data_IF_536564012351
#
_entry.id   IF_536564012351
#
_cell.length_a   1.000
_cell.length_b   1.000
_cell.length_c   1.000
_cell.angle_alpha   90.00
_cell.angle_beta   90.00
_cell.angle_gamma   90.00
#
_symmetry.space_group_name_H-M   'P 1'
#
loop_
_entity.id
_entity.type
_entity.pdbx_description
1 polymer ?
#
# COMPACT_ATOMS: atom_id res chain seq x y z
N UNK A 1 6.46 -19.84 5.69
CA UNK A 1 5.81 -19.19 6.41
C UNK A 1 7.34 -18.44 6.96
N UNK A 2 7.29 -17.21 6.79
CA UNK A 2 9.29 -16.20 7.25
C UNK A 2 8.59 -16.19 8.86
N UNK A 3 9.84 -16.32 9.83
CA UNK A 3 9.66 -16.55 10.87
C UNK A 3 9.37 -14.88 11.47
N UNK A 4 9.24 -14.08 12.34
CA UNK A 4 8.47 -13.53 12.84
C UNK A 4 9.97 -12.32 13.33
N UNK A 5 11.30 -13.12 13.50
CA UNK A 5 12.44 -12.61 13.95
C UNK A 5 13.06 -12.28 12.28
N UNK A 6 12.68 -12.87 11.47
CA UNK A 6 13.28 -12.21 10.87
C UNK A 6 12.74 -11.75 9.47
N UNK A 7 11.43 -11.66 9.60
CA UNK A 7 10.90 -10.68 9.04
C UNK A 7 11.23 -9.00 9.68
N UNK A 8 11.41 -9.09 11.11
CA UNK A 8 11.57 -7.75 11.60
C UNK A 8 13.31 -7.23 11.25
N UNK A 9 13.90 -8.18 11.21
CA UNK A 9 15.41 -8.36 10.61
C UNK A 9 15.49 -7.75 9.37
N UNK A 10 14.63 -8.54 8.08
CA UNK A 10 14.25 -7.99 7.00
C UNK A 10 14.10 -6.37 7.12
N UNK A 11 13.11 -6.20 8.00
CA UNK A 11 12.71 -4.76 7.72
C UNK A 11 13.69 -3.89 8.64
N UNK A 12 14.30 -3.80 8.86
CA UNK A 12 15.07 -3.13 9.60
C UNK A 12 16.65 -2.91 8.31
N UNK A 13 16.61 -4.11 7.67
CA UNK A 13 17.59 -4.30 6.70
C UNK A 13 17.52 -3.00 5.47
N UNK A 14 15.57 -3.33 5.00
CA UNK A 14 14.94 -2.65 4.12
C UNK A 14 14.96 -1.19 4.59
N UNK A 15 14.70 -1.16 5.83
CA UNK A 15 14.51 0.68 6.53
C UNK A 15 16.24 1.07 5.93
N UNK A 16 16.90 1.10 6.60
CA UNK A 16 18.14 0.86 6.50
C UNK A 16 18.64 1.39 5.00
N UNK A 17 18.50 0.22 4.05
CA UNK A 17 18.97 0.30 2.58
C UNK A 17 17.95 1.12 1.82
N UNK A 18 16.99 1.63 2.26
CA UNK A 18 16.04 2.91 1.42
C UNK A 18 15.60 3.92 1.94
N UNK A 19 16.86 4.19 3.05
CA UNK A 19 16.88 5.46 3.84
C UNK A 19 15.22 5.64 4.43
N UNK A 20 14.29 4.83 4.74
CA UNK A 20 12.98 4.69 5.63
C UNK A 20 13.34 4.53 6.96
N UNK A 21 11.92 5.13 7.61
CA UNK A 21 11.36 4.11 8.99
C UNK A 21 10.65 2.63 9.11
N UNK A 22 11.41 2.23 9.98
CA UNK A 22 11.54 0.42 10.00
C UNK A 22 9.63 0.91 10.43
N UNK A 23 8.96 2.03 11.02
CA UNK A 23 7.61 2.38 11.66
C UNK A 23 6.74 2.15 10.14
N UNK A 24 7.38 3.08 9.37
CA UNK A 24 6.83 3.37 7.50
C UNK A 24 6.26 1.31 7.27
N UNK A 25 7.52 0.37 7.21
CA UNK A 25 7.41 -0.81 6.61
C UNK A 25 6.37 -1.32 7.31
N UNK A 26 6.64 -1.41 9.35
CA UNK A 26 5.22 -2.34 9.54
C UNK A 26 4.15 -1.91 9.56
N UNK A 27 4.04 -0.56 9.85
CA UNK A 27 2.59 -0.02 9.68
C UNK A 27 2.19 -0.55 8.08
N UNK A 28 2.82 -0.10 6.80
CA UNK A 28 2.61 -0.80 5.98
C UNK A 28 2.35 -2.08 5.75
N UNK A 29 3.20 -2.87 6.29
CA UNK A 29 2.54 -4.24 5.97
C UNK A 29 1.58 -4.79 6.92
N UNK A 30 1.22 -4.21 8.15
CA UNK A 30 -0.13 -4.46 8.67
C UNK A 30 -1.11 -4.12 8.35
N UNK A 31 -0.97 -2.60 7.54
CA UNK A 31 -2.36 -2.25 6.35
C UNK A 31 -2.56 -3.32 5.57
N UNK A 32 -1.71 -3.87 4.59
CA UNK A 32 -1.99 -4.26 3.24
C UNK A 32 -2.06 -6.02 3.65
N UNK A 33 -1.62 -6.85 5.18
CA UNK A 33 -2.07 -7.76 5.63
C UNK A 33 -3.44 -7.41 5.96
N UNK A 34 -3.86 -7.12 6.61
CA UNK A 34 -5.51 -6.35 7.41
C UNK A 34 -6.02 -6.27 5.77
N UNK A 35 -5.72 -5.68 5.11
CA UNK A 35 -6.80 -5.61 3.88
C UNK A 35 -6.23 -7.37 2.67
N UNK A 36 -5.95 -7.83 3.12
CA UNK A 36 -5.78 -9.16 2.25
C UNK A 36 -4.71 -9.39 1.50
N UNK A 37 -3.97 -7.97 1.30
CA UNK A 37 -2.68 -8.07 0.21
C UNK A 37 -2.43 -9.42 -0.42
N UNK A 38 -2.22 -9.77 -1.72
CA UNK A 38 -2.40 -11.47 -1.79
C UNK A 38 -0.29 -11.70 -1.71
N UNK A 39 0.40 -10.93 -1.53
CA UNK A 39 1.78 -10.78 -1.90
C UNK A 39 2.32 -11.33 -0.31
N UNK A 40 3.48 -11.74 -0.31
CA UNK A 40 3.92 -12.51 0.56
C UNK A 40 4.46 -11.10 1.42
N UNK A 41 4.83 -11.28 2.67
CA UNK A 41 5.01 -10.63 3.50
C UNK A 41 6.42 -9.96 3.56
N UNK A 42 7.56 -10.70 2.87
CA UNK A 42 8.60 -10.39 2.33
C UNK A 42 8.55 -9.72 1.32
N UNK A 43 7.56 -9.76 0.04
CA UNK A 43 7.57 -8.99 -1.00
C UNK A 43 7.03 -7.46 -0.63
N UNK A 44 6.05 -7.67 0.49
CA UNK A 44 5.44 -6.36 0.67
C UNK A 44 6.70 -5.45 1.20
N UNK A 45 7.32 -5.96 2.29
CA UNK A 45 8.36 -5.19 2.86
C UNK A 45 9.29 -4.49 2.03
N UNK A 46 9.75 -5.30 1.19
CA UNK A 46 10.69 -4.97 -0.10
C UNK A 46 9.98 -3.79 -1.10
N UNK A 47 8.51 -4.27 -1.54
CA UNK A 47 8.06 -3.63 -1.96
C UNK A 47 7.93 -1.90 -1.49
N UNK A 48 7.49 -2.01 0.03
CA UNK A 48 8.00 -0.67 0.64
C UNK A 48 8.84 0.38 0.54
N UNK A 49 9.76 -0.76 0.73
CA UNK A 49 11.44 -0.22 0.66
C UNK A 49 11.33 0.48 -0.74
N UNK A 50 11.11 -0.49 -1.66
CA UNK A 50 12.07 0.03 -3.32
C UNK A 50 10.34 1.49 -3.34
N UNK A 51 9.78 1.69 -3.16
CA UNK A 51 8.75 2.60 -3.35
C UNK A 51 9.77 3.87 -2.76
N UNK A 52 10.05 3.66 -1.10
CA UNK A 52 10.47 4.74 -0.45
C UNK A 52 11.53 5.14 -0.94
N UNK A 53 12.30 5.12 -2.24
CA UNK A 53 14.05 5.05 -2.76
C UNK A 53 12.80 6.54 -4.04
N UNK A 54 11.45 6.68 -4.29
CA UNK A 54 10.94 7.36 -5.13
C UNK A 54 9.96 8.33 -3.73
N UNK A 55 10.38 9.02 -2.84
CA UNK A 55 8.94 9.51 -2.23
C UNK A 55 8.13 8.66 -1.94
N UNK A 56 7.53 7.59 -2.02
CA UNK A 56 6.51 6.70 -1.83
C UNK A 56 6.57 6.13 -0.41
N UNK A 57 6.15 6.79 0.41
CA UNK A 57 6.04 6.53 1.41
C UNK A 57 4.33 6.39 2.14
N UNK A 58 3.94 5.91 3.34
CA UNK A 58 3.02 5.66 4.27
C UNK A 58 1.83 5.25 3.78
N UNK A 59 0.67 5.94 3.81
CA UNK A 59 -0.67 5.50 3.28
C UNK A 59 -0.29 5.69 1.72
N UNK A 60 0.39 6.49 0.87
CA UNK A 60 0.47 6.34 -0.72
C UNK A 60 1.41 4.89 -1.23
N UNK A 61 2.23 4.66 -0.66
CA UNK A 61 3.29 3.18 -0.94
C UNK A 61 1.82 1.96 -0.34
N UNK A 62 1.05 2.03 0.42
CA UNK A 62 0.17 1.22 0.92
C UNK A 62 -0.84 0.79 -0.10
N UNK A 63 -1.58 2.18 -0.58
CA UNK A 63 -2.51 2.19 -1.33
C UNK A 63 -1.93 1.96 -2.88
N UNK A 64 -0.93 2.29 -3.37
CA UNK A 64 -0.12 1.18 -4.44
C UNK A 64 -0.01 -0.05 -4.23
N UNK A 65 0.90 -0.50 -3.21
CA UNK A 65 1.16 -1.89 -3.34
C UNK A 65 -0.44 -2.77 -3.08
N UNK A 66 -1.65 -1.91 -2.45
CA UNK A 66 -2.90 -2.92 -2.10
C UNK A 66 -3.19 -2.58 -4.02
N UNK A 67 -3.39 -1.61 -4.65
CA UNK A 67 -4.10 -1.70 -5.97
C UNK A 67 -3.14 -2.65 -7.42
N UNK A 68 -1.69 -2.67 -6.96
CA UNK A 68 -1.05 -3.32 -7.86
C UNK A 68 -0.86 -4.82 -7.81
N UNK A 69 -0.98 -5.32 -6.38
CA UNK A 69 -1.49 -6.25 -6.28
C UNK A 69 -2.91 -7.35 -6.72
N UNK A 70 -3.99 -6.57 -6.88
CA UNK A 70 -4.80 -6.99 -7.37
C UNK A 70 -4.45 -7.46 -8.78
N UNK A 71 -3.99 -7.24 -9.67
CA UNK A 71 -3.72 -7.09 -10.76
C UNK A 71 -2.35 -7.77 -11.23
N UNK A 72 -1.54 -7.84 -10.39
CA UNK A 72 0.42 -8.90 -10.72
C UNK A 72 0.53 -9.06 -9.39
N UNK A 73 1.47 -10.53 -10.03
CA UNK A 73 2.16 -11.08 -8.78
C UNK A 73 3.50 -10.16 -8.30
N UNK A 74 3.87 -9.84 -7.26
CA UNK A 74 5.67 -9.13 -7.12
C UNK A 74 6.11 -9.39 -8.06
N UNK A 75 6.62 -10.57 -8.32
CA UNK A 75 8.22 -10.62 -9.12
C UNK A 75 7.52 -10.26 -10.39
N UNK A 76 6.90 -9.66 -11.01
CA UNK A 76 6.16 -9.25 -12.27
C UNK A 76 6.59 -7.63 -11.99
N UNK A 77 5.91 -7.22 -11.00
CA UNK A 77 6.61 -5.53 -11.08
C UNK A 77 7.19 -5.12 -10.04
N UNK A 78 8.09 -6.02 -9.65
CA UNK A 78 9.59 -5.42 -8.79
C UNK A 78 10.62 -4.66 -9.59
N UNK A 79 10.58 -3.84 -8.99
CA UNK A 79 11.81 -2.48 -9.54
C UNK A 79 11.20 -1.71 -10.20
N UNK A 80 9.97 -1.68 -10.53
CA UNK A 80 8.76 -0.82 -11.48
C UNK A 80 7.52 -0.37 -10.63
N UNK A 81 7.54 -0.64 -9.46
CA UNK A 81 6.54 -0.14 -8.32
C UNK A 81 5.85 1.15 -8.68
N UNK A 82 7.17 2.04 -9.00
CA UNK A 82 6.90 3.57 -8.98
C UNK A 82 6.31 4.45 -10.36
N UNK A 83 6.15 3.01 -11.47
CA UNK A 83 5.11 3.73 -12.97
C UNK A 83 3.95 3.71 -12.75
N UNK A 84 3.42 4.87 -13.67
CA UNK A 84 2.34 4.86 -13.77
C UNK A 84 1.56 3.46 -13.93
N UNK A 85 0.65 3.76 -13.22
CA UNK A 85 -0.67 2.59 -13.27
C UNK A 85 -0.69 1.93 -14.54
N UNK A 86 -1.06 3.25 -15.58
CA UNK A 86 -1.30 2.33 -17.24
C UNK A 86 -0.16 1.68 -17.45
N UNK A 87 1.30 2.04 -17.61
CA UNK A 87 2.27 1.77 -17.50
C UNK A 87 2.41 0.51 -17.09
N UNK A 88 1.90 -0.13 -16.05
CA UNK A 88 2.12 -1.38 -15.19
C UNK A 88 0.63 -2.53 -16.19
N UNK A 89 0.06 -1.91 -16.80
CA UNK A 89 -1.31 -2.52 -17.11
C UNK A 89 -2.77 -2.56 -15.79
N UNK A 90 -2.36 -2.07 -15.27
CA UNK A 90 -3.36 -1.37 -14.23
C UNK A 90 -4.41 -0.25 -14.33
N UNK A 91 -5.44 -0.76 -14.10
CA UNK A 91 -6.43 0.46 -14.63
C UNK A 91 -6.85 1.27 -13.17
N UNK A 92 -6.38 2.59 -13.54
CA UNK A 92 -6.55 3.74 -12.82
C UNK A 92 -8.02 4.39 -12.71
N UNK A 93 -9.20 4.01 -13.66
CA UNK A 93 -10.62 4.62 -14.00
C UNK A 93 -11.03 2.99 -13.99
N UNK A 94 -12.18 3.46 -13.31
CA UNK A 94 -13.52 2.11 -13.76
C UNK A 94 -13.77 2.67 -15.02
N UNK A 95 -15.14 1.74 -15.70
CA UNK A 95 -15.87 2.13 -17.01
C UNK A 95 -16.53 3.20 -16.98
N UNK A 96 -16.96 4.18 -15.39
CA UNK A 96 -17.76 5.39 -15.59
C UNK A 96 -16.58 6.13 -15.58
N UNK A 97 -15.62 6.12 -15.62
CA UNK A 97 -14.51 7.07 -15.33
C UNK A 97 -13.59 7.60 -14.21
N UNK A 98 -14.33 6.63 -12.99
CA UNK A 98 -14.60 7.20 -11.38
C UNK A 98 -12.81 6.11 -11.30
N UNK A 99 -12.30 6.88 -10.02
CA UNK A 99 -10.47 6.86 -9.45
C UNK A 99 -11.07 5.18 -9.48
N UNK A 100 -10.07 4.19 -9.28
CA UNK A 100 -10.57 2.82 -8.62
C UNK A 100 -9.84 2.81 -7.20
N UNK A 101 -10.10 3.11 -6.45
CA UNK A 101 -9.86 3.24 -4.67
C UNK A 101 -9.28 1.22 -4.34
N UNK A 102 -7.87 1.41 -4.05
CA UNK A 102 -7.86 0.10 -3.46
C UNK A 102 -8.81 -0.12 -2.43
N UNK A 103 -9.23 -1.68 -2.33
CA UNK A 103 -9.99 -2.04 -1.11
C UNK A 103 -9.08 -2.34 0.21
N UNK A 104 -9.04 -1.32 0.98
CA UNK A 104 -8.06 -1.39 2.04
C UNK A 104 -9.30 -1.17 3.25
N UNK A 105 -9.40 -2.35 3.98
CA UNK A 105 -10.45 -2.75 4.97
C UNK A 105 -10.15 -2.42 6.28
N UNK A 106 -8.75 -1.74 6.55
CA UNK A 106 -8.03 -0.90 7.98
C UNK A 106 -8.74 0.19 8.39
N UNK A 107 -9.00 0.95 6.31
CA UNK A 107 -9.96 1.96 6.44
C UNK A 107 -11.42 2.36 7.24
N UNK A 108 -11.89 1.15 6.27
CA UNK A 108 -13.00 0.81 6.82
C UNK A 108 -13.51 0.89 8.21
N UNK A 109 -12.51 -0.19 9.07
CA UNK A 109 -12.96 -0.45 10.49
C UNK A 109 -12.37 1.50 11.38
N UNK A 110 -11.76 1.86 10.80
CA UNK A 110 -11.49 3.63 10.89
C UNK A 110 -12.30 4.55 11.15
N UNK A 111 -13.37 4.34 9.92
CA UNK A 111 -14.65 5.06 9.35
C UNK A 111 -15.94 4.85 10.51
N UNK A 112 -15.59 4.08 11.03
CA UNK A 112 -16.53 3.31 12.08
C UNK A 112 -16.68 4.07 13.53
N UNK A 113 -15.09 4.58 13.92
CA UNK A 113 -15.09 5.38 14.48
C UNK A 113 -15.22 7.24 14.28
N UNK A 114 -15.52 7.59 13.12
CA UNK A 114 -15.64 8.97 13.02
C UNK A 114 -16.85 9.75 11.76
N UNK A 115 -17.80 9.71 12.58
CA UNK A 115 -18.86 10.29 11.93
C UNK A 115 -18.70 11.30 11.09
N UNK A 116 -18.12 11.28 9.44
CA UNK A 116 -18.28 12.44 8.68
C UNK A 116 -19.72 12.34 8.32
N UNK A 117 -20.16 13.00 9.18
CA UNK A 117 -22.07 14.02 8.46
C UNK A 117 -21.85 15.18 8.06
N UNK A 118 -21.25 15.36 6.92
CA UNK A 118 -21.35 16.27 5.82
C UNK A 118 -21.92 17.55 6.51
N UNK A 119 -20.66 18.60 6.79
CA UNK A 119 -20.34 20.27 6.70
C UNK A 119 -20.00 20.86 5.18
N UNK A 120 -21.69 20.57 4.37
CA UNK A 120 -21.36 22.02 3.69
C UNK A 120 -22.86 21.83 2.80
N UNK A 121 -23.71 22.91 3.85
CA UNK A 121 -24.55 23.82 2.82
C UNK A 121 -25.79 23.35 1.80
N UNK A 122 -26.69 24.08 2.47
CA UNK A 122 -27.81 24.77 1.58
C UNK A 122 -28.40 26.03 2.00
N UNK A 123 -28.01 26.86 2.05
CA UNK A 123 -28.90 28.41 2.47
C UNK A 123 -30.04 28.25 1.93
N UNK A 124 -31.23 28.55 2.75
CA UNK A 124 -32.77 29.52 2.90
C UNK A 124 -32.68 29.60 3.72
#
# INVERSE_FOLDING_TARGET
MVDDKELRLMAQDTAIKHNITTDMIYKGLYQLRVSGCPWRDTDIVEALGELGDYGIHNLLAVERVARISEAHSYSRVKGVLHFSYESLGVKERDKNGELVTPKLLWRENLIGGFNYEKSSKTLQ
#
